data_IF_815302757996
#
_entry.id   IF_815302757996
#
_cell.length_a   1.000
_cell.length_b   1.000
_cell.length_c   1.000
_cell.angle_alpha   90.00
_cell.angle_beta   90.00
_cell.angle_gamma   90.00
#
_symmetry.space_group_name_H-M   'P 1'
#
loop_
_entity.id
_entity.type
_entity.pdbx_description
1 polymer ?
#
# COMPACT_ATOMS: atom_id res chain seq x y z
N UNK A 1 -30.86 18.25 -6.78
CA UNK A 1 -29.76 18.46 -5.48
C UNK A 1 -29.02 18.94 -5.97
N UNK A 2 -28.42 19.97 -6.51
CA UNK A 2 -27.05 20.37 -7.24
C UNK A 2 -25.96 20.10 -6.36
N UNK A 3 -25.14 18.64 -6.41
CA UNK A 3 -24.08 18.57 -5.81
C UNK A 3 -22.94 18.68 -6.20
N UNK A 4 -22.14 19.95 -5.14
CA UNK A 4 -20.71 20.72 -5.70
C UNK A 4 -19.81 19.58 -5.49
N UNK A 5 -19.09 18.74 -6.06
CA UNK A 5 -18.10 17.94 -5.62
C UNK A 5 -16.76 18.76 -6.41
N UNK A 6 -15.77 19.38 -5.63
CA UNK A 6 -14.74 20.29 -5.88
C UNK A 6 -13.62 19.09 -6.06
N UNK A 7 -13.61 18.63 -7.78
CA UNK A 7 -12.16 17.61 -7.89
C UNK A 7 -11.26 18.94 -7.79
N UNK A 8 -10.05 18.98 -6.69
CA UNK A 8 -9.14 19.83 -7.34
C UNK A 8 -8.32 19.93 -8.06
N UNK A 9 -8.72 20.79 -9.08
CA UNK A 9 -7.63 21.68 -9.95
C UNK A 9 -7.77 22.98 -9.65
N UNK A 10 -6.98 23.34 -9.12
CA UNK A 10 -7.29 25.22 -8.73
C UNK A 10 -7.39 26.18 -10.00
N UNK A 11 -8.58 26.83 -9.49
CA UNK A 11 -8.93 28.46 -9.23
C UNK A 11 -10.63 28.01 -8.82
N UNK A 12 -10.89 28.08 -7.49
CA UNK A 12 -11.86 29.08 -7.15
C UNK A 12 -11.65 29.78 -6.30
N UNK A 13 -11.89 31.00 -6.50
CA UNK A 13 -11.60 32.81 -5.90
C UNK A 13 -12.82 32.65 -4.83
N UNK A 14 -14.07 32.49 -5.45
CA UNK A 14 -15.08 32.50 -4.21
C UNK A 14 -15.43 31.61 -3.37
N UNK A 15 -15.48 31.73 -1.69
CA UNK A 15 -15.22 31.27 -0.89
C UNK A 15 -16.73 30.63 -0.46
N UNK A 16 -18.08 31.03 -1.06
CA UNK A 16 -19.40 30.91 -0.72
C UNK A 16 -19.48 29.71 -1.34
N UNK A 17 -19.38 29.87 -2.47
CA UNK A 17 -18.76 28.32 -3.70
C UNK A 17 -18.42 26.98 -2.49
N UNK A 18 -17.43 27.57 -2.25
CA UNK A 18 -16.26 26.28 -1.08
C UNK A 18 -17.44 25.72 -0.14
N UNK A 19 -18.23 26.95 0.71
CA UNK A 19 -19.09 26.36 1.63
C UNK A 19 -20.18 25.88 1.84
N UNK A 20 -20.36 25.88 0.20
CA UNK A 20 -21.72 25.53 -0.27
C UNK A 20 -21.26 24.25 -0.68
N UNK A 21 -20.12 24.08 -0.62
CA UNK A 21 -19.79 22.13 -1.36
C UNK A 21 -20.27 21.24 -0.13
N UNK A 22 -20.57 20.28 -0.79
CA UNK A 22 -20.83 18.39 0.31
C UNK A 22 -19.19 18.12 0.58
N UNK A 23 -18.31 18.04 -0.49
CA UNK A 23 -16.91 17.61 0.05
C UNK A 23 -16.22 18.05 -1.02
N UNK A 24 -15.02 17.92 -0.62
CA UNK A 24 -14.08 18.21 -1.62
C UNK A 24 -13.38 16.66 -1.48
N UNK A 25 -12.45 16.51 -2.74
CA UNK A 25 -12.03 15.04 -3.03
C UNK A 25 -10.67 15.15 -3.92
N UNK A 26 -9.41 14.98 -2.85
CA UNK A 26 -8.49 15.08 -3.33
C UNK A 26 -7.88 13.80 -4.06
N UNK A 27 -8.07 13.91 -5.91
CA UNK A 27 -7.54 12.42 -6.29
C UNK A 27 -6.30 12.34 -6.85
N UNK A 28 -5.80 11.37 -6.66
CA UNK A 28 -4.66 10.95 -6.95
C UNK A 28 -4.69 9.47 -8.16
N UNK A 29 -4.15 9.54 -9.16
CA UNK A 29 -4.22 8.11 -9.87
C UNK A 29 -2.86 7.28 -9.35
N UNK A 30 -3.50 6.58 -9.93
CA UNK A 30 -2.10 5.52 -9.80
C UNK A 30 -1.78 4.43 -11.16
N UNK A 31 -1.05 4.14 -11.51
CA UNK A 31 -0.72 3.71 -13.15
C UNK A 31 -0.77 1.65 -12.27
N UNK A 32 -1.27 1.60 -11.40
CA UNK A 32 -1.54 -0.13 -11.65
C UNK A 32 -2.96 -0.47 -11.83
N UNK A 33 -2.93 -1.74 -12.28
CA UNK A 33 -3.89 -2.63 -12.29
C UNK A 33 -4.42 -3.03 -10.17
N UNK A 34 -4.74 -2.72 -9.48
CA UNK A 34 -5.41 -3.12 -8.62
C UNK A 34 -5.58 -4.46 -7.81
N UNK A 35 -6.77 -4.87 -9.16
CA UNK A 35 -6.71 -6.45 -8.87
C UNK A 35 -5.65 -7.40 -8.99
N UNK A 36 -5.10 -6.75 -10.23
CA UNK A 36 -3.74 -7.80 -10.72
C UNK A 36 -2.49 -7.47 -9.68
N UNK A 37 -2.47 -6.58 -8.79
CA UNK A 37 -1.58 -6.30 -8.00
C UNK A 37 -1.62 -6.96 -6.87
N UNK A 38 -3.03 -7.07 -6.43
CA UNK A 38 -3.20 -7.89 -5.22
C UNK A 38 -3.14 -9.57 -5.55
N UNK A 39 -3.43 -9.88 -6.31
CA UNK A 39 -3.48 -11.63 -6.45
C UNK A 39 -2.00 -11.48 -6.79
N UNK A 40 -1.31 -10.71 -7.55
CA UNK A 40 0.56 -10.98 -7.59
C UNK A 40 1.09 -11.23 -5.88
N UNK A 41 0.68 -10.26 -5.36
CA UNK A 41 0.88 -9.83 -3.94
C UNK A 41 1.15 -11.34 -3.12
N UNK A 42 -0.63 -11.73 -3.26
CA UNK A 42 -1.04 -12.74 -2.41
C UNK A 42 -0.32 -14.20 -2.57
N UNK A 43 -0.25 -14.38 -4.18
CA UNK A 43 0.79 -15.23 -4.30
C UNK A 43 2.16 -15.80 -4.31
N UNK A 44 2.44 -14.26 -3.84
CA UNK A 44 3.87 -14.04 -3.62
C UNK A 44 4.65 -14.48 -2.18
N UNK A 45 2.95 -13.96 -1.08
CA UNK A 45 2.99 -14.23 0.14
C UNK A 45 3.26 -15.67 0.30
N UNK A 46 2.02 -16.50 -0.47
CA UNK A 46 1.78 -18.29 -0.20
C UNK A 46 3.19 -18.90 -0.97
N UNK A 47 3.66 -18.58 -1.79
CA UNK A 47 5.17 -19.26 -1.82
C UNK A 47 6.21 -18.82 -0.90
N UNK A 48 6.01 -17.57 -0.21
CA UNK A 48 7.48 -17.57 0.59
C UNK A 48 7.00 -18.73 2.03
N UNK A 49 5.83 -18.06 2.57
CA UNK A 49 5.31 -19.27 3.27
C UNK A 49 5.36 -20.91 3.28
N UNK A 50 4.85 -21.27 2.19
CA UNK A 50 5.32 -22.60 1.94
C UNK A 50 6.70 -22.98 1.87
N UNK A 51 7.59 -22.36 1.30
CA UNK A 51 9.11 -22.28 1.18
C UNK A 51 9.49 -22.22 2.24
N UNK A 52 9.06 -21.35 3.57
CA UNK A 52 9.03 -21.61 4.84
C UNK A 52 9.00 -22.61 5.45
N UNK A 53 7.87 -23.48 5.12
CA UNK A 53 7.06 -24.85 5.79
C UNK A 53 8.12 -25.70 5.17
N UNK A 54 8.73 -25.75 3.94
CA UNK A 54 9.08 -27.12 3.35
C UNK A 54 10.32 -26.74 3.95
N UNK A 55 10.99 -26.03 4.33
CA UNK A 55 12.33 -25.55 4.79
C UNK A 55 12.64 -26.08 6.69
N UNK A 56 11.47 -25.71 7.18
CA UNK A 56 11.15 -25.97 8.46
C UNK A 56 11.28 -27.30 8.45
N UNK A 57 10.28 -27.69 7.60
CA UNK A 57 10.25 -29.06 8.23
C UNK A 57 11.36 -30.28 7.60
N UNK A 58 12.21 -29.98 6.53
CA UNK A 58 13.41 -30.25 6.24
C UNK A 58 14.73 -30.14 7.71
N UNK A 59 14.50 -28.84 8.20
CA UNK A 59 15.39 -28.71 9.80
C UNK A 59 14.90 -30.02 10.95
N UNK A 60 13.74 -29.84 11.00
CA UNK A 60 12.61 -30.03 12.18
C UNK A 60 13.14 -32.19 12.26
N UNK A 61 12.38 -32.07 11.04
CA UNK A 61 12.10 -33.60 10.91
C UNK A 61 13.41 -34.67 10.15
N UNK A 62 14.61 -34.05 10.75
CA UNK A 62 16.13 -34.27 10.28
C UNK A 62 16.52 -34.40 11.78
N UNK A 63 17.98 -35.16 11.71
CA UNK A 63 19.14 -35.00 13.02
C UNK A 63 19.39 -33.57 12.98
N UNK A 64 18.93 -32.56 11.47
CA UNK A 64 19.35 -31.12 12.11
C UNK A 64 18.71 -30.47 12.96
N UNK A 65 17.30 -31.16 13.31
CA UNK A 65 16.72 -30.64 14.75
C UNK A 65 17.56 -30.34 16.16
N UNK A 66 18.43 -31.61 15.97
CA UNK A 66 19.33 -31.87 17.48
C UNK A 66 20.55 -30.98 17.07
N UNK A 67 20.81 -31.02 15.98
CA UNK A 67 22.27 -30.12 15.83
C UNK A 67 21.63 -27.93 16.14
N UNK A 68 20.77 -27.97 15.33
CA UNK A 68 19.98 -26.78 16.05
C UNK A 68 20.13 -26.22 17.18
N UNK A 69 19.07 -27.68 17.83
CA UNK A 69 19.01 -26.84 19.29
C UNK A 69 19.96 -27.40 20.47
N UNK A 70 20.62 -27.76 19.84
CA UNK A 70 22.52 -28.14 20.76
C UNK A 70 22.91 -26.54 20.24
N UNK A 71 22.97 -26.15 19.37
CA UNK A 71 23.94 -24.74 18.76
C UNK A 71 22.88 -23.49 18.96
N UNK A 72 21.90 -23.47 18.96
CA UNK A 72 21.21 -22.27 19.13
C UNK A 72 19.78 -22.75 19.07
N UNK A 73 19.64 -22.87 20.47
CA UNK A 73 18.02 -23.39 21.20
C UNK A 73 17.16 -22.17 20.86
N UNK A 74 17.61 -20.81 20.99
CA UNK A 74 16.40 -19.82 20.56
C UNK A 74 16.06 -20.05 19.00
N UNK A 75 16.74 -19.75 18.19
CA UNK A 75 16.19 -20.07 17.07
C UNK A 75 15.75 -21.37 16.89
N UNK A 76 15.87 -22.43 17.75
CA UNK A 76 15.25 -23.90 17.18
C UNK A 76 13.70 -23.28 17.85
N UNK A 77 13.51 -22.56 18.92
CA UNK A 77 12.50 -22.73 19.27
C UNK A 77 11.36 -21.79 18.15
N UNK A 78 12.21 -20.91 18.08
CA UNK A 78 11.80 -19.58 16.78
C UNK A 78 10.93 -21.08 15.46
N UNK A 79 12.02 -21.47 15.23
CA UNK A 79 11.45 -22.29 13.89
C UNK A 79 10.35 -23.42 14.03
N UNK A 80 10.30 -24.00 15.03
CA UNK A 80 9.52 -24.84 15.59
C UNK A 80 8.14 -25.32 15.42
N UNK A 81 8.21 -23.70 16.13
CA UNK A 81 6.83 -23.56 16.63
C UNK A 81 6.41 -22.42 15.64
N UNK A 82 6.92 -22.02 14.96
CA UNK A 82 6.21 -21.39 13.58
C UNK A 82 5.15 -21.69 12.58
N UNK A 83 4.39 -20.48 12.82
CA UNK A 83 2.99 -21.04 12.13
C UNK A 83 3.19 -19.49 11.23
N UNK A 84 1.84 -19.90 10.30
CA UNK A 84 2.16 -18.66 9.09
C UNK A 84 2.02 -17.14 9.52
N UNK A 85 1.34 -17.37 10.37
CA UNK A 85 0.76 -15.25 11.37
C UNK A 85 3.09 -15.13 11.55
N UNK A 86 3.11 -16.42 12.38
CA UNK A 86 4.75 -15.98 12.95
C UNK A 86 5.87 -15.78 12.27
N UNK A 87 5.13 -16.60 11.18
CA UNK A 87 6.72 -16.15 9.48
C UNK A 87 6.77 -14.89 9.54
N UNK A 88 6.02 -14.13 9.52
CA UNK A 88 5.69 -12.19 9.15
C UNK A 88 6.49 -11.97 10.42
N UNK A 89 6.47 -12.37 11.69
CA UNK A 89 6.96 -11.54 12.57
C UNK A 89 8.94 -11.86 12.99
N UNK A 90 8.68 -13.14 12.36
CA UNK A 90 9.90 -13.51 12.94
C UNK A 90 11.25 -12.81 12.26
N UNK A 91 11.97 -12.35 13.10
CA UNK A 91 13.36 -12.20 12.69
C UNK A 91 14.63 -12.69 13.69
N UNK A 92 15.86 -13.11 12.80
CA UNK A 92 16.90 -13.53 13.61
C UNK A 92 17.94 -13.24 12.92
N UNK A 93 19.51 -13.47 13.60
CA UNK A 93 20.44 -13.18 12.79
C UNK A 93 21.08 -14.64 12.50
N UNK A 94 21.23 -15.18 10.76
CA UNK A 94 21.80 -16.19 10.19
C UNK A 94 23.16 -16.37 11.18
N UNK A 95 23.38 -17.41 11.57
CA UNK A 95 24.88 -17.96 12.13
C UNK A 95 25.66 -17.93 11.23
N UNK A 96 27.25 -17.80 11.87
CA UNK A 96 28.44 -18.16 10.47
C UNK A 96 28.92 -19.55 10.37
N UNK A 97 27.91 -20.27 10.68
CA UNK A 97 28.26 -22.24 11.34
C UNK A 97 29.27 -22.41 9.92
N UNK A 98 30.08 -23.00 9.47
CA UNK A 98 31.40 -23.85 8.62
C UNK A 98 31.54 -24.58 9.20
N UNK A 99 32.02 -25.18 10.49
CA UNK A 99 32.81 -26.39 10.76
C UNK A 99 32.86 -27.61 10.01
N UNK A 100 31.46 -28.29 9.91
CA UNK A 100 30.74 -29.93 9.53
C UNK A 100 30.23 -29.14 7.89
N UNK A 101 29.84 -30.32 7.26
CA UNK A 101 29.03 -30.35 6.17
C UNK A 101 27.43 -29.74 6.59
N UNK A 102 27.16 -30.83 8.14
CA UNK A 102 25.93 -30.85 8.30
C UNK A 102 25.89 -29.20 8.92
N UNK A 103 26.34 -28.26 9.56
CA UNK A 103 26.22 -26.97 9.69
C UNK A 103 26.31 -26.59 8.65
N UNK A 104 27.08 -26.49 7.32
CA UNK A 104 27.08 -26.02 6.29
C UNK A 104 25.41 -25.99 5.54
N UNK A 105 25.19 -27.00 5.62
CA UNK A 105 23.77 -27.63 5.31
C UNK A 105 22.68 -26.60 6.13
N UNK A 106 22.66 -26.87 7.32
CA UNK A 106 21.37 -26.17 8.30
C UNK A 106 21.83 -24.28 7.89
N UNK A 107 23.03 -24.18 7.61
CA UNK A 107 23.23 -22.56 7.70
C UNK A 107 22.44 -21.88 6.35
N UNK A 108 22.54 -23.16 5.32
CA UNK A 108 22.00 -22.87 3.85
C UNK A 108 20.41 -22.63 4.02
N UNK A 109 20.03 -23.45 4.99
CA UNK A 109 18.37 -23.83 5.15
C UNK A 109 17.73 -22.61 5.92
N UNK A 110 18.76 -22.56 6.85
CA UNK A 110 18.54 -20.92 7.69
C UNK A 110 18.49 -20.21 6.74
N UNK A 111 19.65 -19.58 6.09
CA UNK A 111 19.37 -18.77 4.74
C UNK A 111 18.14 -18.36 4.34
N UNK A 112 17.91 -19.61 3.62
CA UNK A 112 16.62 -19.45 3.25
C UNK A 112 15.45 -19.36 3.91
N UNK A 113 15.47 -19.35 4.75
CA UNK A 113 14.14 -19.33 5.89
C UNK A 113 13.87 -17.87 5.65
N UNK A 114 15.32 -17.02 6.22
CA UNK A 114 15.73 -15.72 6.30
C UNK A 114 15.11 -15.04 5.24
N UNK A 115 15.78 -15.28 3.77
CA UNK A 115 15.60 -14.74 2.40
C UNK A 115 14.20 -14.96 2.41
N UNK A 116 12.66 -15.75 2.43
CA UNK A 116 11.79 -15.79 2.23
C UNK A 116 10.71 -15.12 3.56
N UNK A 117 11.46 -14.97 4.69
CA UNK A 117 11.25 -13.94 5.68
C UNK A 117 10.74 -12.24 5.23
N UNK A 118 12.25 -12.04 4.33
CA UNK A 118 12.38 -10.59 3.91
C UNK A 118 11.28 -10.19 2.68
N UNK A 119 10.41 -11.78 1.87
CA UNK A 119 9.92 -11.96 1.43
C UNK A 119 8.38 -11.04 2.05
N UNK A 120 8.09 -11.74 3.09
CA UNK A 120 6.92 -11.34 3.83
C UNK A 120 7.21 -10.09 4.37
N UNK A 121 8.06 -9.84 4.65
CA UNK A 121 7.97 -8.74 5.10
C UNK A 121 8.41 -7.40 4.56
N UNK A 122 8.21 -7.42 3.33
CA UNK A 122 8.03 -6.55 2.14
C UNK A 122 6.41 -5.95 2.49
N UNK A 123 6.27 -4.89 1.98
CA UNK A 123 4.95 -4.89 1.70
C UNK A 123 4.45 -4.91 0.77
N UNK A 124 2.91 -5.26 0.60
CA UNK A 124 1.99 -6.18 -0.09
C UNK A 124 1.04 -5.98 -0.74
N UNK A 125 0.56 -4.19 -0.49
CA UNK A 125 -0.81 -3.39 -1.02
C UNK A 125 -0.34 -2.15 -1.34
N UNK A 126 -1.92 -1.84 -2.43
CA UNK A 126 -1.29 -0.50 -2.89
C UNK A 126 -1.89 0.65 -1.63
N UNK A 127 -0.92 1.72 -1.89
CA UNK A 127 -1.42 3.04 -0.57
C UNK A 127 -2.04 4.13 -1.35
N UNK A 128 -2.83 4.76 -0.20
CA UNK A 128 -3.21 6.14 -0.42
C UNK A 128 -2.50 7.02 0.33
N UNK A 129 -1.78 7.60 -0.71
CA UNK A 129 -0.06 8.51 -0.14
C UNK A 129 -0.22 9.84 0.14
N UNK A 130 -1.42 10.32 1.60
CA UNK A 130 -1.09 11.67 2.00
C UNK A 130 0.11 12.11 2.29
N UNK A 131 0.95 13.08 1.64
CA UNK A 131 2.15 14.28 2.22
C UNK A 131 1.70 14.74 3.92
N UNK A 132 2.80 14.33 4.26
CA UNK A 132 2.82 14.51 6.26
C UNK A 132 2.60 16.31 6.16
N UNK A 133 2.96 17.07 5.12
CA UNK A 133 3.75 18.46 5.15
C UNK A 133 2.29 19.15 5.06
N UNK A 134 0.73 18.46 4.57
CA UNK A 134 0.06 18.89 3.39
C UNK A 134 -1.38 18.53 4.64
N UNK A 135 -0.99 17.51 5.57
CA UNK A 135 -2.05 17.55 6.95
C UNK A 135 -2.51 18.55 7.57
N UNK A 136 -1.79 19.86 8.00
CA UNK A 136 -1.87 20.72 8.45
C UNK A 136 -2.24 21.82 7.71
N UNK A 137 -2.85 21.84 6.79
CA UNK A 137 -2.85 22.56 5.69
C UNK A 137 -4.21 22.26 5.54
N UNK A 138 -4.44 21.12 5.04
CA UNK A 138 -5.77 20.12 4.52
C UNK A 138 -6.94 20.51 6.08
N UNK A 139 -6.25 20.43 6.80
CA UNK A 139 -7.10 20.20 8.52
C UNK A 139 -7.59 22.29 8.72
N UNK A 140 -6.88 23.05 8.61
CA UNK A 140 -6.70 24.49 8.24
C UNK A 140 -8.28 24.85 7.85
N UNK A 141 -7.98 24.32 6.40
CA UNK A 141 -9.00 24.38 5.05
C UNK A 141 -10.54 23.68 5.45
N UNK A 142 -10.58 22.34 5.91
CA UNK A 142 -11.84 21.86 7.02
C UNK A 142 -11.99 23.26 7.54
N UNK A 143 -11.43 23.38 8.61
CA UNK A 143 -11.83 24.62 9.67
C UNK A 143 -12.48 25.84 8.99
N UNK A 144 -11.55 26.28 7.97
CA UNK A 144 -12.03 27.19 7.68
C UNK A 144 -13.47 27.03 6.60
N UNK A 145 -14.10 26.22 5.98
CA UNK A 145 -14.95 26.15 5.08
C UNK A 145 -16.22 24.88 5.46
N UNK A 146 -15.91 24.42 6.39
CA UNK A 146 -16.78 23.28 7.13
C UNK A 146 -16.92 22.34 6.03
N UNK A 147 -16.26 21.70 4.96
CA UNK A 147 -16.50 20.96 4.51
C UNK A 147 -15.51 20.09 4.40
N UNK A 148 -16.53 18.51 4.28
CA UNK A 148 -15.56 17.16 4.47
C UNK A 148 -14.24 17.28 3.46
N UNK A 149 -13.52 16.74 3.79
CA UNK A 149 -11.84 16.17 2.87
C UNK A 149 -11.72 15.00 2.45
N UNK A 150 -11.87 14.11 1.62
CA UNK A 150 -11.75 12.78 1.33
C UNK A 150 -10.47 12.98 0.41
N UNK A 151 -9.62 11.71 -0.03
CA UNK A 151 -8.79 11.04 -0.93
C UNK A 151 -9.13 10.29 -1.15
N UNK A 152 -8.92 10.33 -2.67
CA UNK A 152 -9.68 9.23 -4.09
C UNK A 152 -8.57 9.11 -4.25
N UNK A 153 -8.06 7.64 -4.16
CA UNK A 153 -7.16 6.83 -4.99
C UNK A 153 -7.54 6.11 -6.31
N UNK A 154 -7.45 6.37 -7.38
CA UNK A 154 -8.22 5.89 -8.77
C UNK A 154 -6.42 5.29 -9.53
N UNK A 155 -6.95 3.81 -9.60
CA UNK A 155 -6.23 2.65 -10.23
C UNK A 155 -7.08 2.82 -11.85
N UNK A 156 -5.99 1.34 -12.48
CA UNK A 156 -6.86 1.43 -13.71
C UNK A 156 -7.91 0.26 -14.08
N UNK A 157 -7.99 -0.09 -12.92
CA UNK A 157 -9.36 -1.53 -12.62
C UNK A 157 -10.55 -0.40 -11.54
N UNK A 158 -9.58 -0.16 -10.62
CA UNK A 158 -10.45 0.43 -9.04
C UNK A 158 -10.39 1.34 -8.89
N UNK A 159 -11.00 2.20 -7.98
CA UNK A 159 -10.63 3.60 -6.84
C UNK A 159 -11.32 3.29 -5.82
N UNK A 160 -10.58 3.97 -4.88
CA UNK A 160 -10.73 3.58 -3.29
C UNK A 160 -10.65 5.07 -2.50
N UNK A 161 -12.17 5.37 -1.92
CA UNK A 161 -11.88 6.47 -0.98
C UNK A 161 -11.97 6.25 0.45
N UNK A 162 -10.93 7.52 0.72
CA UNK A 162 -11.46 7.54 2.48
C UNK A 162 -10.94 8.66 2.94
N UNK A 163 -12.23 9.17 4.37
CA UNK A 163 -11.47 10.36 4.70
C UNK A 163 -10.58 10.77 5.76
N UNK A 164 -10.39 12.36 5.38
CA UNK A 164 -9.07 12.72 6.03
C UNK A 164 -9.19 12.44 7.44
N UNK A 165 -10.70 12.81 8.13
CA UNK A 165 -11.07 12.11 10.06
C UNK A 165 -10.56 10.71 9.91
N UNK A 166 -10.83 9.56 9.07
CA UNK A 166 -10.24 8.35 8.99
C UNK A 166 -9.04 8.38 8.80
N UNK A 167 -8.47 8.70 8.36
CA UNK A 167 -6.80 9.42 8.43
C UNK A 167 -6.34 9.60 9.19
N UNK A 168 -6.41 10.90 9.99
CA UNK A 168 -6.09 11.02 11.19
C UNK A 168 -6.57 10.08 12.47
N UNK A 169 -7.58 9.50 12.26
CA UNK A 169 -8.36 8.41 13.20
C UNK A 169 -7.29 7.40 13.13
N UNK A 170 -6.89 6.94 12.13
CA UNK A 170 -5.64 5.23 11.67
C UNK A 170 -4.89 6.21 12.21
N UNK A 171 -3.70 6.73 11.99
CA UNK A 171 -2.39 7.22 12.16
C UNK A 171 -2.03 7.68 13.64
N UNK A 172 -2.96 8.04 14.32
CA UNK A 172 -3.43 8.27 15.81
C UNK A 172 -3.51 6.99 16.63
N UNK A 173 -3.47 5.38 16.15
CA UNK A 173 -3.62 4.72 17.11
C UNK A 173 -2.65 4.42 16.43
N UNK A 174 -0.89 3.45 17.44
CA UNK A 174 -0.10 2.85 17.05
C UNK A 174 -0.11 1.40 16.80
N UNK A 175 -1.12 1.02 17.14
CA UNK A 175 -1.80 0.03 17.10
C UNK A 175 -2.13 -0.57 15.64
N UNK A 176 -2.42 0.26 14.79
CA UNK A 176 -1.94 0.42 13.47
C UNK A 176 -0.90 0.46 12.47
N UNK A 177 0.55 0.81 13.10
CA UNK A 177 1.37 1.19 12.61
C UNK A 177 2.27 -0.24 11.92
N UNK A 178 2.41 -0.32 11.02
CA UNK A 178 3.04 -1.72 10.89
C UNK A 178 2.12 -2.72 9.97
N UNK A 179 0.89 -2.57 10.34
CA UNK A 179 0.08 -3.69 9.64
C UNK A 179 -1.39 -2.95 8.62
N UNK A 180 -1.51 -1.31 8.38
CA UNK A 180 -2.78 -0.75 8.32
C UNK A 180 -2.12 0.73 7.95
N UNK A 181 -1.49 1.18 8.30
CA UNK A 181 -0.65 2.34 7.70
C UNK A 181 1.33 1.78 7.61
N UNK A 182 2.50 2.61 7.00
CA UNK A 182 3.17 3.20 7.51
C UNK A 182 3.91 4.55 7.04
N UNK A 183 4.54 4.86 8.08
CA UNK A 183 5.14 6.49 7.40
C UNK A 183 6.68 6.08 7.01
N UNK A 184 7.05 6.83 5.93
CA UNK A 184 8.01 6.62 5.04
C UNK A 184 8.67 8.06 4.52
N UNK A 185 9.87 7.93 4.36
CA UNK A 185 10.32 9.11 4.08
C UNK A 185 10.97 8.53 2.58
N UNK A 186 10.88 8.68 1.90
CA UNK A 186 10.97 8.25 0.52
C UNK A 186 12.27 9.23 -0.48
N UNK A 187 13.15 8.92 -0.97
CA UNK A 187 14.10 9.54 -1.85
C UNK A 187 13.27 9.93 -2.93
N UNK A 188 12.32 8.91 -3.88
CA UNK A 188 11.47 9.05 -4.95
C UNK A 188 10.31 10.24 -4.46
N UNK A 189 10.11 10.24 -3.41
CA UNK A 189 8.92 11.63 -3.22
C UNK A 189 9.58 12.68 -2.48
N UNK A 190 10.78 13.04 -3.45
CA UNK A 190 11.82 14.35 -3.11
C UNK A 190 12.20 14.01 -1.23
N UNK A 191 12.28 13.23 -0.61
CA UNK A 191 12.65 13.12 0.67
C UNK A 191 11.21 13.51 1.62
N UNK A 192 10.20 13.85 0.90
CA UNK A 192 9.08 14.35 1.79
C UNK A 192 8.32 12.88 2.41
N UNK A 193 7.62 13.16 3.77
CA UNK A 193 7.10 12.19 4.68
C UNK A 193 6.03 11.78 3.74
N UNK A 194 5.82 10.29 3.98
CA UNK A 194 4.46 10.63 3.33
C UNK A 194 3.95 9.48 4.32
N UNK A 195 2.66 9.51 4.65
CA UNK A 195 1.76 8.22 5.06
C UNK A 195 1.34 7.17 4.07
N UNK A 196 1.57 6.04 4.06
CA UNK A 196 1.03 4.46 3.24
C UNK A 196 0.23 3.93 3.79
N UNK A 197 -1.13 4.29 3.31
CA UNK A 197 -2.16 3.88 4.50
C UNK A 197 -2.67 2.61 2.95
N UNK A 198 -3.04 1.60 3.20
CA UNK A 198 -3.41 0.54 2.70
C UNK A 198 -4.74 0.41 2.04
N UNK A 199 -5.23 0.91 0.85
CA UNK A 199 -6.23 0.95 0.15
C UNK A 199 -7.58 0.45 0.36
N UNK A 200 -7.08 -0.86 0.69
CA UNK A 200 -8.10 -1.89 0.94
C UNK A 200 -8.93 -1.17 2.71
N UNK A 201 -8.55 -0.36 3.09
CA UNK A 201 -9.08 0.42 4.70
C UNK A 201 -9.98 1.14 3.96
N UNK A 202 -9.98 2.03 3.11
CA UNK A 202 -10.57 3.08 2.26
C UNK A 202 -12.01 2.25 1.92
N UNK A 203 -12.90 3.01 1.36
CA UNK A 203 -14.37 2.27 0.97
C UNK A 203 -14.03 2.18 -0.94
N UNK A 204 -13.99 1.02 -1.59
CA UNK A 204 -14.17 0.99 -2.93
C UNK A 204 -15.29 1.28 -3.40
N UNK A 205 -15.07 2.65 -4.43
CA UNK A 205 -16.27 3.43 -4.74
C UNK A 205 -16.30 3.68 -6.63
N UNK A 206 -15.27 2.73 -7.30
CA UNK A 206 -15.43 2.04 -8.66
C UNK A 206 -14.76 0.76 -8.12
N UNK A 207 -15.75 -0.07 -8.77
CA UNK A 207 -15.49 -1.42 -8.40
C UNK A 207 -14.59 -1.90 -9.84
N UNK A 208 -15.28 -1.49 -11.11
CA UNK A 208 -14.76 -1.61 -12.47
C UNK A 208 -14.56 -0.08 -13.52
N UNK A 209 -13.85 -0.26 -14.01
CA UNK A 209 -13.03 1.08 -15.11
C UNK A 209 -12.73 0.30 -16.34
N UNK A 210 -13.62 1.00 -17.30
CA UNK A 210 -13.43 0.43 -18.87
C UNK A 210 -11.99 1.23 -19.25
N UNK A 211 -11.07 0.62 -19.55
CA UNK A 211 -9.47 1.00 -19.82
C UNK A 211 -9.76 2.22 -20.94
N UNK A 212 -9.46 3.29 -20.77
CA UNK A 212 -9.16 4.38 -22.15
C UNK A 212 -8.27 3.58 -23.25
N UNK A 213 -8.24 4.02 -24.32
CA UNK A 213 -7.64 3.74 -25.13
C UNK A 213 -6.29 4.72 -24.86
N UNK A 214 -5.24 4.30 -25.67
CA UNK A 214 -3.91 4.95 -25.20
C UNK A 214 -3.60 5.74 -26.95
N UNK A 215 -3.49 6.70 -26.95
CA UNK A 215 -2.90 6.99 -28.07
C UNK A 215 -1.79 8.25 -28.33
N UNK A 216 -0.67 7.65 -29.37
CA UNK A 216 1.01 8.61 -29.15
C UNK A 216 0.42 10.09 -29.56
N UNK A 217 0.61 11.30 -28.99
CA UNK A 217 0.47 12.52 -29.20
C UNK A 217 2.02 13.22 -29.16
N UNK A 218 1.83 14.08 -29.78
CA UNK A 218 3.21 15.14 -30.25
C UNK A 218 2.49 16.93 -30.02
N UNK A 219 3.58 17.35 -29.54
CA UNK A 219 3.30 19.00 -28.97
C UNK A 219 4.46 19.70 -29.50
N UNK A 220 4.55 20.34 -30.46
CA UNK A 220 5.74 21.44 -30.39
C UNK A 220 5.53 22.11 -29.32
N UNK A 221 6.73 22.27 -28.22
CA UNK A 221 7.60 23.29 -27.67
C UNK A 221 8.17 24.42 -28.33
N UNK A 222 8.39 25.50 -27.65
CA UNK A 222 9.68 26.55 -27.90
C UNK A 222 10.53 26.20 -28.60
N UNK A 223 11.16 26.80 -29.26
CA UNK A 223 11.95 26.62 -30.25
C UNK A 223 12.63 25.29 -31.01
N UNK A 224 11.07 24.63 -31.55
CA UNK A 224 11.10 23.62 -32.30
C UNK A 224 11.21 22.55 -31.77
N UNK A 225 11.28 22.53 -30.16
CA UNK A 225 11.16 21.29 -29.31
C UNK A 225 9.67 20.38 -29.64
N UNK A 226 9.78 18.88 -30.07
CA UNK A 226 8.86 18.21 -30.10
C UNK A 226 8.67 17.24 -28.18
N UNK A 227 7.68 17.51 -28.10
CA UNK A 227 7.64 16.57 -26.73
C UNK A 227 6.35 15.67 -27.24
N UNK A 228 7.07 14.34 -27.09
CA UNK A 228 5.69 12.90 -27.41
C UNK A 228 5.44 12.74 -26.36
N UNK A 229 3.81 12.32 -26.24
CA UNK A 229 3.47 11.67 -25.00
C UNK A 229 2.06 10.92 -25.11
N UNK A 230 1.94 10.25 -24.19
CA UNK A 230 0.62 9.43 -24.22
C UNK A 230 -0.75 10.08 -23.81
N UNK A 231 -1.73 10.41 -24.51
CA UNK A 231 -2.99 10.81 -24.34
C UNK A 231 -4.41 9.39 -24.33
N UNK A 232 -4.73 9.35 -23.33
CA UNK A 232 -6.01 8.87 -23.02
C UNK A 232 -7.19 9.14 -23.53
N UNK A 233 -7.56 8.57 -24.24
CA UNK A 233 -9.44 8.54 -25.02
C UNK A 233 -10.52 7.52 -24.21
N UNK A 234 -11.86 8.30 -24.01
CA UNK A 234 -13.02 7.61 -23.71
C UNK A 234 -12.48 6.99 -22.15
N UNK A 235 -12.48 5.41 -22.02
CA UNK A 235 -12.77 4.55 -20.64
C UNK A 235 -13.84 5.75 -19.62
N UNK A 236 -14.08 4.60 -19.11
CA UNK A 236 -15.44 4.69 -18.25
C UNK A 236 -14.99 4.14 -16.67
N UNK A 237 -15.59 4.65 -15.39
CA UNK A 237 -15.72 4.34 -14.29
C UNK A 237 -16.92 4.39 -13.83
N UNK A 238 -17.34 2.82 -13.11
CA UNK A 238 -18.77 2.65 -12.99
C UNK A 238 -18.97 2.94 -11.17
N UNK A 239 -19.23 4.15 -11.03
CA UNK A 239 -19.98 4.49 -9.32
C UNK A 239 -20.57 3.20 -8.89
N UNK A 240 -20.56 3.12 -7.54
CA UNK A 240 -21.11 2.67 -6.64
C UNK A 240 -22.12 3.61 -5.89
N UNK A 241 -23.19 4.03 -6.58
CA UNK A 241 -23.79 5.09 -5.73
C UNK A 241 -24.39 4.89 -4.29
N UNK A 242 -24.75 3.49 -3.79
CA UNK A 242 -25.33 3.49 -2.33
C UNK A 242 -23.89 3.94 -1.82
N UNK A 243 -22.76 3.46 -1.90
CA UNK A 243 -21.66 3.58 -1.37
C UNK A 243 -20.95 4.59 -1.43
N UNK A 244 -21.04 6.17 -2.42
CA UNK A 244 -20.83 7.02 -2.79
C UNK A 244 -21.56 7.87 -1.61
N UNK A 245 -22.72 7.34 -1.90
CA UNK A 245 -23.72 8.40 -1.37
C UNK A 245 -23.85 8.34 0.33
N UNK A 246 -23.83 7.36 0.61
CA UNK A 246 -23.69 6.92 2.14
C UNK A 246 -22.14 7.47 2.78
N UNK A 247 -21.33 6.91 2.15
CA UNK A 247 -19.72 7.25 2.63
C UNK A 247 -19.32 8.70 2.29
N UNK A 248 -20.01 9.45 1.48
CA UNK A 248 -19.33 11.23 0.83
C UNK A 248 -20.30 11.74 0.98
N UNK A 249 -21.33 11.58 0.75
CA UNK A 249 -22.52 12.58 1.00
C UNK A 249 -23.05 12.89 2.21
N UNK A 250 -23.64 11.57 2.69
CA UNK A 250 -24.79 11.42 3.51
C UNK A 250 -24.12 11.35 5.24
N UNK A 251 -22.59 11.76 5.20
CA UNK A 251 -21.62 11.80 6.16
C UNK A 251 -21.58 12.57 7.39
#
# INVERSE_FOLDING_TARGET
MNILVIISLFNIENSEHIRSAVAALEVRSSSYLAGKYAVFMNNRQRQAIDKCHEIRNAIIGTDLSDLLKRKNETIYNLISNATDDTFRELDFRCPSWSSTQELINLRKLLKGIKENIEVLHKRDYLSITPKMEDIALVNRWIQQYNVKHFYLQVFFDRAYIISFKNILTFVSNDNNDGNNFSIERDDKNQGKTTIKINVQIGKEVLGKIDMPEHKSAMKELDRGRLLFYVTFEGGKGYLDNEIFIRDVIDV
#
